data_IF_819706097774
#
_entry.id   IF_819706097774
#
_cell.length_a   1.000
_cell.length_b   1.000
_cell.length_c   1.000
_cell.angle_alpha   90.00
_cell.angle_beta   90.00
_cell.angle_gamma   90.00
#
_symmetry.space_group_name_H-M   'P 1'
#
loop_
_entity.id
_entity.type
_entity.pdbx_description
1 polymer ?
#
# COMPACT_ATOMS: atom_id res chain seq x y z
N UNK A 1 -18.04 10.91 7.08
CA UNK A 1 -17.19 9.95 7.17
C UNK A 1 -16.06 9.42 6.37
N UNK A 2 -14.71 9.15 6.39
CA UNK A 2 -14.29 8.40 5.40
C UNK A 2 -13.20 7.20 6.22
N UNK A 3 -13.64 5.73 5.54
CA UNK A 3 -12.89 4.74 6.34
C UNK A 3 -10.90 4.75 4.66
N UNK A 4 -10.47 4.80 5.70
CA UNK A 4 -9.05 4.90 4.50
C UNK A 4 -7.75 3.70 5.71
N UNK A 5 -6.97 3.33 4.62
CA UNK A 5 -6.07 2.19 5.28
C UNK A 5 -4.90 3.08 5.64
N UNK A 6 -4.29 2.82 6.81
CA UNK A 6 -3.29 3.81 7.23
C UNK A 6 -1.72 2.47 7.62
N UNK A 7 -0.69 2.68 6.67
CA UNK A 7 0.01 1.35 6.73
C UNK A 7 1.43 2.41 7.65
N UNK A 8 2.24 0.94 8.24
CA UNK A 8 2.77 1.67 9.46
C UNK A 8 4.26 0.79 8.42
N UNK A 9 5.07 1.45 8.40
CA UNK A 9 6.02 0.64 8.37
C UNK A 9 7.93 1.06 8.78
N UNK A 10 8.98 -0.02 8.51
CA UNK A 10 9.61 0.30 9.64
C UNK A 10 11.46 1.07 8.45
N UNK A 11 10.91 1.99 8.52
CA UNK A 11 12.08 2.73 7.74
C UNK A 11 11.99 3.04 6.09
N UNK A 12 11.04 1.96 5.46
CA UNK A 12 10.92 2.18 4.07
C UNK A 12 9.87 2.28 3.40
N UNK A 13 8.82 3.29 4.87
CA UNK A 13 7.69 4.07 4.05
C UNK A 13 7.49 4.83 2.09
N UNK A 14 8.78 5.23 2.59
CA UNK A 14 9.11 6.07 1.14
C UNK A 14 9.21 5.47 0.16
N UNK A 15 10.07 4.08 -0.06
CA UNK A 15 10.29 3.61 -0.85
C UNK A 15 8.82 2.97 -1.39
N UNK A 16 8.11 2.34 -0.28
CA UNK A 16 6.74 1.92 -0.60
C UNK A 16 5.56 2.77 -1.35
N UNK A 17 5.60 4.35 -0.87
CA UNK A 17 4.55 4.74 -1.32
C UNK A 17 5.24 5.40 -3.04
N UNK A 18 6.25 5.22 -3.16
CA UNK A 18 6.37 5.56 -4.78
C UNK A 18 6.43 4.67 -5.59
N UNK A 19 6.61 3.11 -4.62
CA UNK A 19 6.03 1.85 -5.52
C UNK A 19 4.72 1.81 -5.75
N UNK A 20 3.76 2.36 -5.34
CA UNK A 20 2.03 2.55 -5.17
C UNK A 20 1.32 3.72 -5.66
N UNK A 21 2.47 4.47 -6.24
CA UNK A 21 2.08 5.54 -6.36
C UNK A 21 2.67 4.94 -8.15
N UNK A 22 3.25 4.27 -8.09
CA UNK A 22 3.70 4.03 -10.15
C UNK A 22 2.51 2.47 -10.10
N UNK A 23 2.48 1.88 -9.10
CA UNK A 23 1.95 0.62 -9.55
C UNK A 23 0.53 0.80 -9.41
N UNK A 24 -0.13 1.60 -9.03
CA UNK A 24 -1.81 1.76 -8.95
C UNK A 24 -2.19 3.43 -9.63
N UNK A 25 -1.56 3.74 -10.02
CA UNK A 25 -1.46 4.96 -11.15
C UNK A 25 -2.04 6.26 -9.97
N UNK A 26 -1.41 6.10 -9.51
CA UNK A 26 -1.95 7.08 -8.00
C UNK A 26 -1.08 8.20 -7.82
N UNK A 27 -1.41 9.18 -6.71
CA UNK A 27 -0.38 10.69 -7.19
C UNK A 27 0.13 10.70 -5.39
N UNK A 28 1.08 10.87 -5.06
CA UNK A 28 1.46 11.09 -3.74
C UNK A 28 1.18 12.77 -3.47
N UNK A 29 0.06 13.12 -2.88
CA UNK A 29 -0.11 14.61 -2.68
C UNK A 29 0.58 15.27 -1.50
N UNK A 30 0.90 14.45 -0.28
CA UNK A 30 1.57 14.96 0.54
C UNK A 30 2.76 14.04 1.14
N UNK A 31 4.01 14.48 1.68
CA UNK A 31 4.80 13.40 2.12
C UNK A 31 5.82 14.06 2.39
N UNK A 32 5.75 14.40 4.17
CA UNK A 32 6.63 14.80 5.58
C UNK A 32 7.37 13.83 6.41
N UNK A 33 8.81 14.34 6.63
CA UNK A 33 10.04 13.62 7.33
C UNK A 33 9.74 14.09 8.35
N UNK A 34 10.04 13.26 9.11
CA UNK A 34 10.22 13.96 11.01
C UNK A 34 11.30 14.78 10.81
N UNK A 35 12.00 15.40 10.28
CA UNK A 35 13.02 16.18 10.13
C UNK A 35 11.86 17.71 9.60
N UNK A 36 11.13 17.26 8.85
CA UNK A 36 10.43 18.64 8.71
C UNK A 36 9.18 18.68 9.49
N UNK A 37 8.94 18.20 10.20
CA UNK A 37 7.84 18.27 11.19
C UNK A 37 8.17 19.34 12.59
N UNK A 38 7.25 19.72 13.02
CA UNK A 38 7.42 20.61 14.24
C UNK A 38 8.41 19.35 15.71
N UNK A 39 8.05 17.79 15.79
CA UNK A 39 8.88 16.91 16.10
C UNK A 39 10.49 17.27 15.47
N UNK A 40 11.04 17.44 15.01
CA UNK A 40 12.28 17.64 14.41
C UNK A 40 13.57 17.59 15.59
N UNK A 41 13.08 18.31 16.97
CA UNK A 41 14.11 18.57 17.85
C UNK A 41 14.16 17.41 18.64
N UNK A 42 12.67 16.40 18.22
CA UNK A 42 12.85 15.74 19.60
C UNK A 42 13.34 14.10 19.01
N UNK A 43 13.72 14.19 17.76
CA UNK A 43 13.69 12.65 17.04
C UNK A 43 15.23 12.48 17.02
N UNK A 44 15.92 11.29 17.13
CA UNK A 44 17.49 11.12 16.78
C UNK A 44 17.89 10.96 15.56
N UNK A 45 18.58 11.93 15.13
CA UNK A 45 19.60 12.56 13.58
C UNK A 45 19.33 11.29 12.69
N UNK A 46 19.31 10.36 13.23
CA UNK A 46 19.20 8.69 12.30
C UNK A 46 18.01 8.77 11.98
N UNK A 47 17.07 9.26 12.64
CA UNK A 47 15.09 9.35 11.97
C UNK A 47 15.13 10.34 11.58
N UNK A 48 15.47 11.16 11.17
CA UNK A 48 14.83 12.30 10.84
C UNK A 48 14.48 12.42 9.23
N UNK A 49 15.30 11.56 8.54
CA UNK A 49 14.73 11.11 7.47
C UNK A 49 13.53 10.62 6.93
N UNK A 50 13.00 10.01 8.08
CA UNK A 50 11.98 9.02 7.55
C UNK A 50 10.42 9.36 7.98
N UNK A 51 9.70 8.84 7.28
CA UNK A 51 8.56 9.73 7.49
C UNK A 51 7.66 9.52 8.39
N UNK A 52 7.06 10.74 8.71
CA UNK A 52 5.70 11.05 9.87
C UNK A 52 4.45 10.72 9.30
N UNK A 53 4.55 11.07 8.13
CA UNK A 53 2.91 11.43 7.43
C UNK A 53 2.89 11.08 6.16
N UNK A 54 2.40 10.30 4.89
CA UNK A 54 2.05 10.46 3.67
C UNK A 54 1.02 9.86 3.44
N UNK A 55 0.55 10.94 2.29
CA UNK A 55 -1.08 11.12 1.59
C UNK A 55 -1.06 10.25 0.28
N UNK A 56 -1.21 9.51 -0.68
CA UNK A 56 -1.59 9.53 -1.40
C UNK A 56 -3.22 9.35 -2.08
N UNK A 57 -3.07 10.08 -3.40
CA UNK A 57 -4.40 9.46 -4.17
C UNK A 57 -4.66 8.60 -4.79
N UNK A 58 -5.65 7.93 -5.19
CA UNK A 58 -5.62 7.08 -6.22
C UNK A 58 -7.65 7.46 -6.77
N UNK A 59 -7.62 8.09 -7.87
CA UNK A 59 -9.13 8.86 -7.83
C UNK A 59 -9.35 9.45 -6.77
N UNK A 60 -10.56 9.06 -6.45
CA UNK A 60 -10.92 9.23 -5.00
C UNK A 60 -10.53 8.80 -4.38
N UNK A 61 -10.09 7.55 -3.99
CA UNK A 61 -9.32 7.11 -2.99
C UNK A 61 -8.24 7.50 -2.22
N UNK A 62 -7.85 7.39 -0.81
CA UNK A 62 -7.08 8.10 -0.46
C UNK A 62 -6.11 6.81 0.47
N UNK A 63 -4.61 6.42 0.32
CA UNK A 63 -4.03 5.68 1.30
C UNK A 63 -2.88 6.22 1.87
N UNK A 64 -2.56 6.27 3.42
CA UNK A 64 -1.88 7.25 4.20
C UNK A 64 -1.33 5.51 4.49
N UNK A 65 0.31 6.67 5.29
CA UNK A 65 1.22 6.15 6.19
C UNK A 65 2.04 6.41 6.74
N UNK A 66 3.34 5.82 7.39
CA UNK A 66 4.40 6.14 8.14
C UNK A 66 5.12 5.70 8.60
N UNK A 67 6.48 5.90 8.75
CA UNK A 67 7.24 5.15 9.50
C UNK A 67 7.06 5.32 10.83
N UNK A 68 6.64 3.77 11.14
CA UNK A 68 7.03 3.52 13.33
C UNK A 68 8.31 3.82 13.54
N UNK A 69 7.76 4.08 15.12
CA UNK A 69 9.61 3.63 15.61
C UNK A 69 10.21 2.90 15.99
N UNK A 70 11.30 2.47 15.63
CA UNK A 70 11.28 0.92 15.62
C UNK A 70 11.22 0.11 17.04
N UNK A 71 10.90 0.83 17.98
CA UNK A 71 10.61 0.02 19.21
C UNK A 71 8.76 0.11 19.15
N UNK A 72 8.42 0.18 18.32
CA UNK A 72 7.06 0.12 18.32
C UNK A 72 6.43 -0.44 17.07
N UNK A 73 7.67 -0.49 15.92
CA UNK A 73 6.88 -1.33 14.67
C UNK A 73 6.64 -2.88 15.09
N UNK A 74 5.23 -2.77 14.31
CA UNK A 74 5.23 -4.05 13.98
C UNK A 74 4.22 -5.06 12.92
N UNK A 75 5.06 -5.83 11.94
CA UNK A 75 4.42 -6.35 10.69
C UNK A 75 3.25 -6.18 10.72
N UNK A 76 3.03 -5.86 9.14
CA UNK A 76 1.57 -6.19 9.02
C UNK A 76 0.80 -7.35 8.76
N UNK A 77 -0.51 -7.75 9.83
CA UNK A 77 -0.72 -8.76 10.04
C UNK A 77 -2.46 -9.30 9.95
N UNK A 78 -2.91 -10.19 10.04
CA UNK A 78 -4.36 -10.38 10.27
C UNK A 78 -5.22 -9.45 9.49
N UNK A 79 -5.41 -8.99 8.15
CA UNK A 79 -5.98 -8.17 7.03
C UNK A 79 -5.07 -7.61 5.68
N UNK A 80 -6.03 -7.26 4.79
CA UNK A 80 -5.59 -6.80 4.01
C UNK A 80 -6.30 -5.48 2.92
N UNK A 81 -5.59 -5.09 1.86
CA UNK A 81 -5.84 -3.84 1.40
C UNK A 81 -6.76 -4.59 0.02
N UNK A 82 -7.87 -4.47 -0.01
CA UNK A 82 -8.22 -4.77 -0.88
C UNK A 82 -8.64 -4.12 -1.79
N UNK A 83 -8.48 -4.23 -4.01
CA UNK A 83 -8.27 -3.33 -4.61
C UNK A 83 -9.82 -4.01 -4.85
N UNK A 84 -11.03 -3.05 -5.50
CA UNK A 84 -12.13 -3.38 -6.30
C UNK A 84 -11.85 -2.85 -7.50
N UNK A 85 -11.32 -4.35 -8.60
CA UNK A 85 -11.20 -3.57 -10.02
C UNK A 85 -12.37 -3.36 -11.34
N UNK A 86 -12.20 -3.34 -12.27
CA UNK A 86 -13.31 -2.70 -13.32
C UNK A 86 -12.55 -3.91 -13.94
N UNK A 87 -12.03 -4.35 -14.87
CA UNK A 87 -11.80 -5.46 -15.78
C UNK A 87 -10.59 -6.65 -15.37
N UNK A 88 -10.65 -7.27 -16.05
CA UNK A 88 -9.82 -8.87 -15.68
C UNK A 88 -8.40 -8.03 -16.16
N UNK A 89 -8.52 -7.61 -17.52
CA UNK A 89 -6.68 -6.60 -18.01
C UNK A 89 -6.24 -6.18 -16.37
N UNK A 90 -7.06 -5.09 -16.08
CA UNK A 90 -6.66 -4.28 -14.82
C UNK A 90 -6.21 -4.91 -13.92
N UNK A 91 -7.15 -5.89 -13.41
CA UNK A 91 -6.48 -7.09 -12.41
C UNK A 91 -5.54 -7.49 -12.57
N UNK A 92 -4.88 -8.13 -13.41
CA UNK A 92 -3.68 -8.92 -13.40
C UNK A 92 -2.92 -7.93 -13.53
N UNK A 93 -2.86 -6.21 -14.29
CA UNK A 93 -1.83 -5.48 -14.35
C UNK A 93 -1.02 -4.90 -13.20
N UNK A 94 -2.32 -5.15 -12.36
CA UNK A 94 -2.21 -4.41 -10.46
C UNK A 94 -1.44 -5.28 -9.96
N UNK A 95 -1.79 -6.78 -10.29
CA UNK A 95 -1.32 -8.09 -9.59
C UNK A 95 0.38 -7.84 -9.76
N UNK A 96 -0.20 -8.46 -11.04
CA UNK A 96 1.80 -8.51 -11.61
C UNK A 96 2.76 -6.91 -10.98
N UNK A 97 2.18 -5.80 -11.13
CA UNK A 97 3.27 -4.87 -10.54
C UNK A 97 3.21 -4.81 -8.74
N UNK A 98 2.22 -5.31 -8.53
CA UNK A 98 2.44 -5.37 -6.90
C UNK A 98 3.21 -6.35 -6.42
N UNK A 99 3.17 -7.62 -7.00
CA UNK A 99 3.81 -8.88 -7.14
C UNK A 99 5.22 -8.74 -7.29
N UNK A 100 5.69 -7.94 -7.84
CA UNK A 100 7.24 -7.72 -8.00
C UNK A 100 7.92 -7.70 -6.67
N UNK A 101 9.07 -8.47 -6.75
CA UNK A 101 9.81 -8.89 -4.99
C UNK A 101 9.09 -9.30 -4.04
N UNK A 102 7.70 -9.51 -4.36
CA UNK A 102 7.01 -10.00 -3.26
C UNK A 102 6.13 -11.15 -3.55
N UNK A 103 5.95 -11.60 -2.63
CA UNK A 103 4.97 -13.14 -2.42
C UNK A 103 3.81 -13.18 -2.60
N UNK A 104 3.52 -13.77 -3.24
CA UNK A 104 2.05 -14.42 -3.92
C UNK A 104 1.22 -15.53 -3.04
N UNK A 105 0.77 -15.21 -2.45
CA UNK A 105 -0.13 -16.39 -1.61
C UNK A 105 -1.09 -16.75 -2.22
N UNK A 106 -1.65 -16.45 -3.26
CA UNK A 106 -2.95 -16.77 -4.12
C UNK A 106 -3.11 -16.15 -5.24
N UNK A 107 -2.18 -17.04 -6.32
CA UNK A 107 -2.40 -16.41 -8.15
C UNK A 107 -3.44 -15.93 -8.40
N UNK A 108 -3.51 -14.85 -9.12
CA UNK A 108 -4.35 -14.23 -9.99
C UNK A 108 -5.11 -15.38 -10.42
N UNK A 109 -6.51 -15.89 -10.49
CA UNK A 109 -7.23 -16.42 -11.75
C UNK A 109 -8.53 -16.35 -11.21
N UNK A 110 -9.59 -16.52 -12.45
CA UNK A 110 -11.02 -17.38 -12.20
C UNK A 110 -11.34 -18.25 -10.87
N UNK A 111 -12.61 -16.87 -10.34
CA UNK A 111 -12.83 -18.23 -9.13
C UNK A 111 -14.40 -17.84 -9.49
N UNK A 112 -15.26 -19.12 -8.38
CA UNK A 112 -16.81 -18.89 -8.50
C UNK A 112 -17.00 -17.76 -8.08
N UNK A 113 -16.98 -16.82 -7.71
CA UNK A 113 -17.52 -15.70 -7.12
C UNK A 113 -16.63 -14.03 -7.42
N UNK A 114 -15.66 -14.18 -8.16
CA UNK A 114 -15.19 -13.44 -9.31
C UNK A 114 -14.69 -13.65 -10.48
N UNK A 115 -14.14 -12.80 -11.53
CA UNK A 115 -13.83 -13.30 -12.89
C UNK A 115 -12.05 -12.87 -13.14
N UNK A 116 -11.84 -12.45 -11.76
CA UNK A 116 -10.24 -12.05 -11.46
C UNK A 116 -10.03 -11.97 -9.57
N UNK A 117 -9.58 -12.87 -8.93
CA UNK A 117 -8.93 -12.84 -7.43
C UNK A 117 -7.95 -13.13 -7.40
N UNK A 118 -6.75 -12.90 -6.73
CA UNK A 118 -5.25 -12.53 -6.49
C UNK A 118 -5.17 -12.10 -4.66
N UNK A 119 -4.32 -12.61 -4.27
CA UNK A 119 -3.98 -11.91 -3.11
C UNK A 119 -1.73 -12.40 -3.25
N UNK A 120 -1.47 -11.42 -2.44
CA UNK A 120 -0.22 -11.18 -2.25
C UNK A 120 0.37 -10.51 -0.78
N UNK A 121 1.41 -10.61 -1.02
CA UNK A 121 2.37 -9.61 -0.25
C UNK A 121 3.40 -9.06 -0.59
N UNK A 122 3.22 -8.16 -1.01
CA UNK A 122 4.01 -7.00 -1.08
C UNK A 122 5.77 -7.02 -1.09
N UNK A 123 7.13 -6.44 -1.48
CA UNK A 123 8.52 -6.67 -1.18
C UNK A 123 7.85 -5.31 0.13
N UNK A 124 7.44 -4.92 0.53
CA UNK A 124 7.77 -4.15 1.89
C UNK A 124 6.63 -4.34 2.96
N UNK A 125 5.96 -5.85 2.60
CA UNK A 125 5.38 -6.57 3.51
C UNK A 125 3.75 -5.72 3.81
N UNK A 126 3.17 -5.32 3.10
CA UNK A 126 1.57 -4.85 3.09
C UNK A 126 1.01 -6.28 2.15
N UNK A 127 -0.01 -6.57 2.74
CA UNK A 127 -1.31 -7.89 2.26
C UNK A 127 -2.24 -7.05 1.34
N UNK A 128 -2.34 -7.53 0.22
CA UNK A 128 -3.25 -7.01 -0.39
C UNK A 128 -3.69 -7.91 -1.62
N UNK A 129 -5.07 -7.77 -1.14
CA UNK A 129 -6.00 -8.29 -2.15
C UNK A 129 -6.82 -7.82 -3.42
N UNK A 130 -6.86 -8.45 -4.75
CA UNK A 130 -6.78 -7.66 -5.83
C UNK A 130 -8.44 -8.50 -6.35
N UNK A 131 -9.38 -7.77 -6.68
CA UNK A 131 -10.86 -8.22 -6.89
C UNK A 131 -11.12 -7.76 -7.74
N UNK A 132 -11.96 -8.65 -8.92
CA UNK A 132 -12.53 -8.07 -10.39
C UNK A 132 -13.74 -9.20 -10.52
N UNK A 133 -15.24 -8.54 -10.37
CA UNK A 133 -16.47 -9.30 -9.98
C UNK A 133 -16.91 -10.00 -11.74
N UNK A 134 -16.45 -8.77 -12.70
CA UNK A 134 -16.97 -8.99 -14.36
C UNK A 134 -17.84 -7.88 -14.77
N UNK A 135 -18.02 -8.23 -15.68
CA UNK A 135 -19.08 -7.14 -16.39
C UNK A 135 -20.45 -7.52 -16.12
N UNK A 136 -20.91 -8.93 -15.99
CA UNK A 136 -22.17 -9.44 -16.15
C UNK A 136 -22.72 -9.66 -14.93
N UNK A 137 -22.72 -8.44 -13.96
CA UNK A 137 -23.06 -8.69 -12.59
C UNK A 137 -24.11 -7.35 -12.48
#
# INVERSE_FOLDING_TARGET
>A
MQLNPYLNFNGNCAAAFKFYEKALGGKIGMMMTFGESPMADQVPAADRDKVVHVRMTIGDQVLMGSDAPPDRFEPMKGFSVSLQVNTAAEAEKIFKALSEKGNVSMPIQKTFWAERFGALVDQFGTPWMINCEGESR
#
